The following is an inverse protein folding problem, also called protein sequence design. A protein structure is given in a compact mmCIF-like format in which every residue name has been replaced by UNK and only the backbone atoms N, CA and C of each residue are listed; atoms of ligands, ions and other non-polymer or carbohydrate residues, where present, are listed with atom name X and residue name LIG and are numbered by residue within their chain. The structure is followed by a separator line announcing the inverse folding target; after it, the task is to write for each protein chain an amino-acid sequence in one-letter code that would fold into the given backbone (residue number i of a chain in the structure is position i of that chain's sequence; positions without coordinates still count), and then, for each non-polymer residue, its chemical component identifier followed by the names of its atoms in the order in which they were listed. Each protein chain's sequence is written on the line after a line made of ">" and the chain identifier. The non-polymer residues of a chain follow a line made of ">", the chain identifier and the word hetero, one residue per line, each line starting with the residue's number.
data_IF_786180152357
#
_entry.id   IF_786180152357
#
_cell.length_a   1.000
_cell.length_b   1.000
_cell.length_c   1.000
_cell.angle_alpha   90.00
_cell.angle_beta   90.00
_cell.angle_gamma   90.00
#
_symmetry.space_group_name_H-M   'P 1'
#
loop_
_entity.id
_entity.type
_entity.pdbx_description
1 polymer ?
#
# COMPACT_ATOMS: atom_id res chain seq x y z
N UNK A 1 7.65 44.94 1.33
CA UNK A 1 9.18 45.70 2.26
C UNK A 1 8.43 46.60 3.00
N UNK A 2 8.63 46.92 4.20
CA UNK A 2 8.35 48.01 5.14
C UNK A 2 7.37 47.95 6.13
N UNK A 3 6.76 47.45 7.45
CA UNK A 3 7.57 47.93 8.80
C UNK A 3 6.57 48.97 8.86
N UNK A 4 6.53 49.14 9.81
CA UNK A 4 5.98 49.14 11.17
C UNK A 4 4.40 49.49 11.54
N UNK A 5 4.36 49.19 13.01
CA UNK A 5 4.67 49.12 14.30
C UNK A 5 4.36 50.73 14.73
N UNK A 6 2.93 50.42 15.83
CA UNK A 6 3.13 51.32 16.76
C UNK A 6 2.09 50.79 17.90
N UNK A 7 3.36 50.84 19.20
CA UNK A 7 3.12 50.25 20.46
C UNK A 7 2.82 51.23 21.44
N UNK A 8 1.77 50.56 22.75
CA UNK A 8 2.07 51.51 23.99
C UNK A 8 0.80 50.97 24.64
N UNK A 9 0.50 50.06 25.55
CA UNK A 9 0.89 49.99 27.03
C UNK A 9 0.06 50.82 27.57
N UNK A 10 -0.49 49.92 29.14
CA UNK A 10 0.18 49.07 30.09
C UNK A 10 -0.99 49.27 31.36
N UNK A 11 -1.73 48.65 32.08
CA UNK A 11 -1.26 48.58 33.21
C UNK A 11 -3.16 47.56 33.95
N UNK A 12 -2.93 46.78 34.42
CA UNK A 12 -3.94 45.94 35.34
C UNK A 12 -4.38 46.80 36.72
N UNK A 13 -5.40 46.65 37.46
CA UNK A 13 -5.52 46.18 38.11
C UNK A 13 -7.54 46.60 38.95
N UNK A 14 -8.10 45.39 39.29
CA UNK A 14 -9.08 46.24 40.68
C UNK A 14 -10.39 44.66 40.49
N UNK A 15 -10.62 44.21 41.43
CA UNK A 15 -11.18 42.83 42.26
C UNK A 15 -12.03 43.57 42.91
N UNK A 16 -13.39 43.23 42.51
CA UNK A 16 -15.00 43.56 42.95
C UNK A 16 -15.29 41.83 42.36
N UNK A 17 -16.46 41.24 43.37
CA UNK A 17 -16.73 41.10 44.52
C UNK A 17 -18.07 40.66 43.63
N UNK A 18 -19.10 39.13 44.70
CA UNK A 18 -19.53 38.57 44.45
C UNK A 18 -21.15 39.24 44.34
N UNK A 19 -22.23 38.58 43.52
CA UNK A 19 -23.48 37.79 44.31
C UNK A 19 -24.20 37.59 42.69
N UNK A 20 -23.96 35.89 43.27
CA UNK A 20 -25.73 35.09 42.76
C UNK A 20 -26.51 35.42 41.51
N UNK A 21 -26.62 34.08 40.87
CA UNK A 21 -27.91 33.85 40.66
C UNK A 21 -27.73 32.24 39.78
N UNK A 22 -27.71 31.38 39.94
CA UNK A 22 -27.92 30.61 39.60
C UNK A 22 -29.09 30.62 38.36
N UNK A 23 -29.96 29.48 37.42
CA UNK A 23 -29.80 28.50 37.60
C UNK A 23 -28.58 27.31 35.83
N UNK A 24 -28.94 26.14 36.50
CA UNK A 24 -29.05 25.10 35.89
C UNK A 24 -27.89 24.98 34.48
N UNK A 25 -27.03 25.13 34.33
CA UNK A 25 -26.63 24.14 32.95
C UNK A 25 -27.67 22.80 32.90
N UNK A 26 -28.73 23.15 31.98
CA UNK A 26 -29.35 22.46 31.57
C UNK A 26 -28.60 21.68 30.22
N UNK A 27 -27.73 20.89 30.51
CA UNK A 27 -27.26 19.63 29.30
C UNK A 27 -28.15 19.25 29.09
N UNK A 28 -28.03 19.06 27.33
CA UNK A 28 -29.33 18.95 26.36
C UNK A 28 -29.31 17.18 26.79
N UNK A 29 -30.63 17.59 26.76
CA UNK A 29 -31.67 16.85 27.23
C UNK A 29 -31.20 15.09 26.42
N UNK A 30 -30.77 14.09 27.18
CA UNK A 30 -30.76 13.07 26.24
C UNK A 30 -31.81 12.51 25.68
N UNK A 31 -32.97 13.48 25.46
CA UNK A 31 -33.52 12.98 24.27
C UNK A 31 -33.65 12.92 22.98
N UNK A 32 -32.36 14.19 22.44
CA UNK A 32 -31.82 14.21 21.40
C UNK A 32 -30.65 13.38 21.01
N UNK A 33 -30.11 12.67 22.60
CA UNK A 33 -29.49 11.68 21.76
C UNK A 33 -29.38 10.08 21.19
N UNK A 34 -31.01 10.41 21.53
CA UNK A 34 -32.05 8.53 20.75
C UNK A 34 -31.96 9.01 19.33
N UNK A 35 -31.88 10.28 18.57
CA UNK A 35 -32.29 10.05 17.27
C UNK A 35 -31.12 9.99 16.39
N UNK A 36 -29.99 9.55 17.07
CA UNK A 36 -28.28 9.47 16.56
C UNK A 36 -28.07 7.87 16.10
N UNK A 37 -29.21 7.30 15.88
CA UNK A 37 -28.82 6.07 15.31
C UNK A 37 -30.00 4.78 14.71
N UNK A 38 -31.26 5.76 14.57
CA UNK A 38 -32.13 4.58 13.98
C UNK A 38 -31.63 4.52 12.27
N UNK A 39 -31.05 3.41 12.04
CA UNK A 39 -30.56 2.98 11.03
C UNK A 39 -32.20 2.46 10.10
N UNK A 40 -32.58 3.38 8.81
CA UNK A 40 -33.57 2.81 8.08
C UNK A 40 -33.45 1.25 7.71
N UNK A 41 -34.83 0.70 7.19
CA UNK A 41 -34.91 -0.63 6.86
C UNK A 41 -33.89 -0.41 5.37
N UNK A 42 -33.79 0.29 4.59
CA UNK A 42 -33.21 0.15 3.59
C UNK A 42 -31.81 0.07 3.71
N UNK A 43 -31.01 1.14 4.80
CA UNK A 43 -29.88 1.21 5.16
C UNK A 43 -28.96 -0.57 5.63
N UNK A 44 -30.04 -0.73 7.01
CA UNK A 44 -30.42 -2.46 7.40
C UNK A 44 -29.66 -3.32 6.55
N UNK A 45 -30.83 -3.55 5.24
CA UNK A 45 -30.74 -4.41 4.36
C UNK A 45 -29.45 -3.67 3.48
N UNK A 46 -29.00 -2.90 3.33
CA UNK A 46 -27.97 -3.07 2.37
C UNK A 46 -26.39 -3.08 3.19
N UNK A 47 -26.29 -2.83 4.01
CA UNK A 47 -25.76 -3.55 5.54
C UNK A 47 -25.48 -4.84 5.53
N UNK A 48 -26.71 -5.61 5.28
CA UNK A 48 -26.45 -7.05 5.22
C UNK A 48 -26.26 -7.87 3.79
N UNK A 49 -26.62 -6.74 2.71
CA UNK A 49 -26.22 -7.05 1.17
C UNK A 49 -25.12 -7.87 1.14
N UNK A 50 -24.06 -6.57 1.83
CA UNK A 50 -22.88 -6.26 1.65
C UNK A 50 -22.36 -7.51 2.45
N UNK A 51 -22.48 -7.52 4.20
CA UNK A 51 -22.38 -8.27 4.51
C UNK A 51 -21.97 -9.94 3.97
N UNK A 52 -23.41 -10.30 3.30
CA UNK A 52 -23.47 -11.38 2.73
C UNK A 52 -22.43 -11.35 1.49
N UNK A 53 -22.47 -10.63 0.69
CA UNK A 53 -21.40 -10.83 -0.69
C UNK A 53 -20.07 -10.82 -0.63
N UNK A 54 -19.68 -10.17 1.38
CA UNK A 54 -17.91 -10.59 1.71
C UNK A 54 -18.15 -12.16 2.14
N UNK A 55 -18.96 -12.40 2.66
CA UNK A 55 -18.82 -13.93 3.08
C UNK A 55 -19.16 -15.48 2.20
N UNK A 56 -19.92 -14.81 1.37
CA UNK A 56 -20.27 -15.74 0.35
C UNK A 56 -19.24 -15.97 -0.98
N UNK A 57 -19.18 -17.36 -1.57
CA UNK A 57 -18.59 -17.48 -2.99
C UNK A 57 -19.82 -16.71 -3.94
N UNK A 58 -19.60 -16.87 -5.36
CA UNK A 58 -20.85 -16.04 -5.98
C UNK A 58 -21.82 -16.20 -6.06
N UNK A 59 -21.72 -17.94 -6.33
CA UNK A 59 -22.91 -18.82 -6.53
C UNK A 59 -23.85 -18.80 -5.41
N UNK A 60 -23.62 -18.82 -3.84
CA UNK A 60 -23.96 -18.78 -2.64
C UNK A 60 -24.94 -17.30 -2.73
N UNK A 61 -23.59 -15.93 -2.60
CA UNK A 61 -24.34 -14.88 -2.58
C UNK A 61 -25.74 -14.57 -3.71
N UNK A 62 -25.68 -15.01 -5.04
CA UNK A 62 -27.02 -15.02 -6.28
C UNK A 62 -27.58 -15.50 -5.79
N UNK A 63 -27.84 -16.85 -4.89
CA UNK A 63 -28.96 -17.64 -4.32
C UNK A 63 -29.59 -16.77 -3.78
N UNK A 64 -28.84 -16.71 -2.24
CA UNK A 64 -29.62 -15.44 -1.12
C UNK A 64 -29.97 -14.13 -1.91
N UNK A 65 -29.23 -13.56 -2.83
CA UNK A 65 -29.69 -12.54 -3.18
C UNK A 65 -31.28 -12.61 -4.01
N UNK A 66 -31.59 -13.58 -4.41
CA UNK A 66 -32.87 -13.76 -5.47
C UNK A 66 -34.09 -14.60 -4.61
N UNK A 67 -33.14 -14.70 -3.29
CA UNK A 67 -34.08 -15.59 -2.26
C UNK A 67 -34.80 -14.36 -1.13
N UNK A 68 -34.22 -13.13 -1.27
CA UNK A 68 -34.26 -12.03 0.09
C UNK A 68 -35.50 -11.32 -0.50
N UNK A 69 -36.73 -11.55 0.57
CA UNK A 69 -37.68 -11.11 -0.14
C UNK A 69 -37.77 -9.60 0.44
N UNK A 70 -36.97 -9.37 1.78
CA UNK A 70 -36.79 -7.87 1.90
C UNK A 70 -36.35 -6.79 0.49
N UNK A 71 -35.17 -7.52 -0.20
CA UNK A 71 -34.95 -7.22 -1.40
C UNK A 71 -36.16 -7.11 -2.38
N UNK A 72 -36.99 -7.67 -2.47
CA UNK A 72 -37.94 -7.70 -3.29
C UNK A 72 -39.28 -6.52 -3.32
N UNK A 73 -39.34 -6.61 -2.19
CA UNK A 73 -40.40 -5.41 -1.16
C UNK A 73 -39.45 -4.10 -1.26
N UNK A 74 -38.58 -3.98 -1.65
CA UNK A 74 -37.50 -2.67 -1.96
C UNK A 74 -36.74 -2.41 -2.96
N UNK A 75 -36.54 -3.27 -3.83
CA UNK A 75 -36.39 -3.32 -5.22
C UNK A 75 -36.42 -1.95 -5.82
N UNK A 76 -37.14 -1.32 -6.11
CA UNK A 76 -37.38 0.03 -6.59
C UNK A 76 -37.05 1.34 -5.70
N UNK A 77 -36.67 1.01 -4.30
CA UNK A 77 -36.44 2.16 -3.26
C UNK A 77 -35.31 2.54 -3.75
N UNK A 78 -35.54 3.56 -4.00
CA UNK A 78 -34.28 4.67 -4.63
C UNK A 78 -33.06 4.92 -2.98
N UNK A 79 -33.47 4.76 -1.70
CA UNK A 79 -32.98 4.70 -0.53
C UNK A 79 -32.17 3.59 -0.75
N UNK A 80 -32.68 2.05 -0.80
CA UNK A 80 -32.12 1.20 -0.78
C UNK A 80 -30.55 1.63 -1.99
N UNK A 81 -31.01 1.91 -2.91
CA UNK A 81 -30.20 2.03 -4.31
C UNK A 81 -28.93 2.82 -3.89
N UNK A 82 -28.87 4.02 -2.75
CA UNK A 82 -28.28 5.05 -2.58
C UNK A 82 -27.47 4.65 -1.42
N UNK A 83 -28.12 4.29 -0.36
CA UNK A 83 -27.64 3.32 0.75
C UNK A 83 -26.51 2.22 0.29
N UNK A 84 -26.96 0.83 0.05
CA UNK A 84 -25.81 0.27 -0.84
C UNK A 84 -24.71 1.09 -1.68
N UNK A 85 -25.23 1.95 -2.19
CA UNK A 85 -24.29 2.65 -2.90
C UNK A 85 -23.01 3.34 -1.76
N UNK A 86 -23.25 4.04 -0.83
CA UNK A 86 -22.66 5.12 -0.09
C UNK A 86 -21.83 3.81 0.39
N UNK A 87 -22.07 2.96 1.25
CA UNK A 87 -21.17 1.88 2.06
C UNK A 87 -20.58 1.26 0.67
N UNK A 88 -20.83 1.10 -0.31
CA UNK A 88 -19.63 0.63 -1.49
C UNK A 88 -18.88 1.41 -1.74
N UNK A 89 -19.20 2.93 -2.21
CA UNK A 89 -18.71 4.10 -2.17
C UNK A 89 -17.40 4.44 -1.45
N UNK A 90 -17.76 4.45 0.22
CA UNK A 90 -17.37 5.06 1.28
C UNK A 90 -16.02 4.43 1.68
N UNK A 91 -15.48 3.49 1.16
CA UNK A 91 -14.10 3.06 0.99
C UNK A 91 -13.98 2.27 2.05
N UNK A 92 -12.70 1.18 1.36
CA UNK A 92 -12.47 0.03 2.21
C UNK A 92 -13.66 -0.98 2.22
N UNK A 93 -14.40 -1.25 1.11
CA UNK A 93 -15.26 -2.56 0.97
C UNK A 93 -14.72 -3.82 0.39
N UNK A 94 -14.17 -4.93 0.95
CA UNK A 94 -13.69 -5.90 0.12
C UNK A 94 -15.23 -6.22 -0.33
N UNK A 95 -14.82 -7.02 -1.48
CA UNK A 95 -15.97 -7.51 -2.43
C UNK A 95 -15.14 -8.61 -3.00
N UNK A 96 -15.94 -9.15 -3.77
CA UNK A 96 -15.74 -9.90 -4.99
C UNK A 96 -16.05 -9.21 -6.26
N UNK A 97 -15.65 -9.67 -7.38
CA UNK A 97 -15.78 -8.72 -8.69
C UNK A 97 -17.15 -9.26 -9.33
N UNK A 98 -17.38 -10.41 -9.10
CA UNK A 98 -18.67 -11.22 -9.51
C UNK A 98 -20.21 -10.74 -8.62
N UNK A 99 -19.57 -10.49 -7.47
CA UNK A 99 -20.69 -10.11 -6.79
C UNK A 99 -20.96 -8.49 -6.70
N UNK A 100 -19.91 -7.52 -6.75
CA UNK A 100 -19.97 -6.39 -7.06
C UNK A 100 -21.15 -6.28 -8.44
N UNK A 101 -20.11 -6.86 -9.51
CA UNK A 101 -21.18 -6.94 -10.75
C UNK A 101 -22.70 -7.37 -10.75
N UNK A 102 -22.91 -7.95 -9.84
CA UNK A 102 -24.07 -8.38 -9.97
C UNK A 102 -25.27 -7.26 -9.27
N UNK A 103 -24.46 -7.00 -8.28
CA UNK A 103 -25.06 -5.58 -7.21
C UNK A 103 -25.43 -4.54 -8.55
N UNK A 104 -24.36 -4.10 -9.17
CA UNK A 104 -24.14 -3.02 -10.44
C UNK A 104 -25.74 -3.44 -11.54
N UNK A 105 -25.43 -4.91 -11.96
CA UNK A 105 -26.68 -5.31 -12.80
C UNK A 105 -28.01 -4.88 -12.12
N UNK A 106 -28.30 -5.40 -10.98
CA UNK A 106 -29.48 -5.10 -9.95
C UNK A 106 -29.77 -3.24 -9.95
N UNK A 107 -28.77 -2.89 -9.59
CA UNK A 107 -29.05 -1.44 -9.02
C UNK A 107 -28.77 -0.68 -10.50
N UNK A 108 -28.13 -0.79 -11.19
CA UNK A 108 -27.67 0.09 -12.06
C UNK A 108 -27.40 1.47 -12.01
N UNK A 109 -26.24 1.45 -11.00
CA UNK A 109 -25.92 3.07 -10.52
C UNK A 109 -25.02 3.39 -11.69
N UNK A 110 -24.86 3.52 -12.76
CA UNK A 110 -24.39 3.93 -13.74
C UNK A 110 -24.63 3.84 -15.27
N UNK A 111 -24.47 4.49 -15.83
CA UNK A 111 -24.55 4.70 -17.96
C UNK A 111 -23.73 3.98 -18.13
N UNK A 112 -23.80 2.51 -18.66
CA UNK A 112 -21.99 1.80 -19.16
C UNK A 112 -22.32 1.82 -20.74
N UNK A 113 -23.21 3.04 -21.13
CA UNK A 113 -22.88 3.70 -22.66
C UNK A 113 -21.98 4.66 -22.27
N UNK A 114 -21.87 5.57 -20.95
CA UNK A 114 -20.85 6.13 -20.87
C UNK A 114 -19.32 5.36 -20.47
N UNK A 115 -18.44 5.50 -21.68
CA UNK A 115 -17.14 5.16 -21.32
C UNK A 115 -16.92 5.45 -20.08
N UNK A 116 -16.31 7.17 -19.50
CA UNK A 116 -15.77 7.75 -18.36
C UNK A 116 -16.41 6.50 -17.07
N UNK A 117 -17.66 6.65 -17.10
CA UNK A 117 -18.51 6.43 -15.77
C UNK A 117 -17.74 4.36 -15.70
N UNK A 118 -18.29 3.86 -16.87
CA UNK A 118 -18.05 2.49 -17.28
C UNK A 118 -16.55 1.99 -16.89
N UNK A 119 -15.18 2.83 -17.00
CA UNK A 119 -14.20 2.56 -16.69
C UNK A 119 -13.75 3.16 -15.03
N UNK A 120 -14.01 3.96 -14.32
CA UNK A 120 -14.01 4.47 -13.23
C UNK A 120 -15.17 3.24 -12.04
N UNK A 121 -16.02 2.94 -12.76
CA UNK A 121 -16.78 1.56 -11.93
C UNK A 121 -16.08 0.43 -12.34
N UNK A 122 -15.27 -0.20 -13.23
CA UNK A 122 -14.54 -1.38 -13.53
C UNK A 122 -13.51 -1.13 -12.38
N UNK A 123 -12.40 0.14 -12.50
CA UNK A 123 -12.11 0.42 -11.57
C UNK A 123 -11.94 -0.16 -10.22
N UNK A 124 -13.54 1.04 -9.10
CA UNK A 124 -13.46 0.77 -8.03
C UNK A 124 -13.80 -1.08 -7.88
N UNK A 125 -14.60 -1.60 -8.54
CA UNK A 125 -14.76 -3.01 -8.81
C UNK A 125 -13.85 -4.09 -8.92
N UNK A 126 -12.74 -3.37 -9.39
CA UNK A 126 -11.44 -4.26 -9.28
C UNK A 126 -10.43 -4.01 -8.24
N UNK A 127 -10.55 -3.05 -7.52
CA UNK A 127 -10.32 -2.40 -6.10
C UNK A 127 -10.80 -3.28 -4.86
N UNK A 128 -11.77 -3.39 -4.56
CA UNK A 128 -12.58 -4.15 -3.71
C UNK A 128 -12.31 -5.45 -4.17
N UNK A 129 -12.14 -5.99 -5.24
CA UNK A 129 -11.83 -7.64 -5.19
C UNK A 129 -10.60 -7.88 -5.19
N UNK A 130 -9.21 -6.90 -5.60
CA UNK A 130 -8.23 -6.59 -4.50
C UNK A 130 -8.29 -7.06 -3.14
N UNK A 131 -8.58 -5.94 -2.95
CA UNK A 131 -9.15 -6.09 -1.19
C UNK A 131 -9.37 -7.26 -0.41
N UNK A 132 -11.02 -8.00 -1.04
CA UNK A 132 -10.96 -9.51 -0.85
C UNK A 132 -9.89 -10.28 -0.73
N UNK A 133 -9.43 -10.20 -2.09
CA UNK A 133 -8.14 -11.64 -2.27
C UNK A 133 -7.35 -11.21 -1.53
N UNK A 134 -6.64 -10.24 -0.82
CA UNK A 134 -5.87 -9.98 0.38
C UNK A 134 -6.67 -10.29 1.59
N UNK A 135 -7.42 -10.37 1.99
CA UNK A 135 -8.28 -10.36 3.29
C UNK A 135 -7.45 -12.52 3.75
N UNK A 136 -7.54 -12.60 4.63
CA UNK A 136 -6.90 -13.89 5.64
C UNK A 136 -8.68 -14.95 5.29
N UNK A 137 -7.88 -15.94 4.88
CA UNK A 137 -8.71 -17.04 4.57
C UNK A 137 -9.06 -17.12 2.89
N UNK A 138 -9.01 -16.01 1.91
CA UNK A 138 -8.87 -16.23 0.49
C UNK A 138 -7.38 -16.23 -0.14
N UNK A 139 -6.47 -17.12 0.42
CA UNK A 139 -5.49 -17.16 -0.23
C UNK A 139 -5.35 -18.80 -1.57
N UNK A 140 -6.53 -19.33 -1.12
CA UNK A 140 -6.81 -19.83 -2.47
C UNK A 140 -7.31 -19.56 -3.64
N UNK A 141 -8.32 -18.60 -3.38
CA UNK A 141 -8.94 -17.68 -4.53
C UNK A 141 -7.60 -16.86 -4.91
N UNK A 142 -6.51 -15.96 -4.26
CA UNK A 142 -5.39 -15.26 -4.36
C UNK A 142 -4.60 -16.13 -5.02
N UNK A 143 -4.12 -17.43 -4.83
CA UNK A 143 -3.49 -17.99 -6.15
C UNK A 143 -3.94 -18.48 -7.30
N UNK A 144 -5.25 -18.52 -7.19
CA UNK A 144 -6.04 -18.73 -8.59
C UNK A 144 -6.01 -17.27 -9.79
N UNK A 145 -5.94 -16.22 -8.71
CA UNK A 145 -6.31 -15.11 -9.25
C UNK A 145 -4.71 -14.74 -10.30
N UNK A 146 -3.58 -15.46 -9.47
CA UNK A 146 -2.32 -14.84 -9.80
C UNK A 146 -2.07 -16.16 -10.80
N UNK A 147 -2.96 -17.07 -11.24
CA UNK A 147 -2.30 -18.26 -11.61
C UNK A 147 -2.32 -17.89 -12.70
N UNK A 148 -1.40 -18.34 -14.40
CA UNK A 148 -1.38 -18.96 -15.32
C UNK A 148 -0.90 -19.75 -16.21
N UNK A 149 -1.76 -20.56 -17.03
CA UNK A 149 -1.39 -21.44 -17.62
C UNK A 149 -0.06 -22.05 -17.62
N UNK A 150 1.23 -21.28 -18.16
CA UNK A 150 2.39 -21.68 -18.01
C UNK A 150 2.91 -21.06 -17.02
N UNK A 151 2.56 -20.85 -15.60
CA UNK A 151 3.07 -20.28 -14.43
C UNK A 151 2.12 -20.54 -12.98
N UNK A 152 2.16 -21.69 -12.92
CA UNK A 152 1.08 -22.39 -11.81
C UNK A 152 1.55 -21.15 -10.47
N UNK A 153 0.98 -20.94 -10.15
CA UNK A 153 1.27 -19.89 -8.43
C UNK A 153 0.35 -21.00 -7.42
N UNK A 154 1.04 -21.77 -6.45
CA UNK A 154 0.93 -22.18 -5.00
C UNK A 154 0.33 -21.31 -4.42
N UNK A 155 -0.75 -22.02 -3.12
CA UNK A 155 -0.99 -20.81 -2.55
C UNK A 155 0.46 -20.11 -1.29
N UNK A 156 1.27 -21.32 -1.09
CA UNK A 156 2.80 -20.52 -0.94
C UNK A 156 3.61 -19.31 -1.04
N UNK A 157 3.51 -19.45 -2.42
CA UNK A 157 4.08 -18.84 -3.70
C UNK A 157 3.60 -17.14 -3.63
N UNK A 158 1.70 -17.71 -3.61
CA UNK A 158 0.98 -16.59 -3.10
C UNK A 158 1.32 -15.73 -2.15
N UNK A 159 1.34 -16.33 -0.71
CA UNK A 159 1.20 -15.38 0.31
C UNK A 159 2.46 -14.79 0.05
N UNK A 160 3.84 -15.61 -0.32
CA UNK A 160 5.10 -15.19 0.04
C UNK A 160 5.17 -13.65 -0.77
N UNK A 161 4.69 -13.84 -2.24
CA UNK A 161 4.82 -12.89 -2.95
C UNK A 161 3.80 -11.50 -2.27
N UNK A 162 2.98 -11.87 -1.93
CA UNK A 162 2.00 -10.61 -1.22
C UNK A 162 2.49 -10.22 0.23
N UNK A 163 3.35 -11.15 1.23
CA UNK A 163 4.02 -10.81 2.01
C UNK A 163 5.73 -9.90 1.93
N UNK A 164 5.62 -9.59 0.57
CA UNK A 164 7.06 -8.57 -0.16
C UNK A 164 6.60 -7.50 -0.41
N UNK A 165 4.99 -7.10 -0.09
CA UNK A 165 4.26 -6.16 -0.46
C UNK A 165 3.30 -5.73 0.86
N UNK A 166 3.33 -6.60 1.56
CA UNK A 166 2.30 -6.08 3.26
C UNK A 166 3.31 -5.83 4.55
N UNK A 167 4.17 -7.17 3.98
CA UNK A 167 4.80 -7.58 5.19
C UNK A 167 5.87 -6.29 6.35
N UNK A 168 6.31 -6.80 7.17
CA UNK A 168 7.79 -6.35 7.58
C UNK A 168 8.64 -5.67 6.68
N UNK A 169 9.09 -4.45 6.68
CA UNK A 169 10.27 -3.82 5.63
C UNK A 169 11.38 -4.38 5.83
N UNK A 170 11.74 -4.95 4.95
CA UNK A 170 13.62 -5.21 5.51
C UNK A 170 14.06 -5.03 3.52
N UNK A 171 14.68 -3.86 4.07
CA UNK A 171 15.17 -3.46 2.36
C UNK A 171 16.21 -4.06 1.72
N UNK A 172 16.96 -4.39 2.99
CA UNK A 172 18.79 -4.86 2.58
C UNK A 172 18.04 -6.59 1.93
N UNK A 173 17.18 -6.87 2.59
CA UNK A 173 16.71 -8.37 1.75
C UNK A 173 15.64 -8.10 0.11
N UNK A 174 15.26 -7.49 0.46
CA UNK A 174 14.29 -6.95 -0.91
C UNK A 174 15.53 -6.28 -1.79
N UNK A 175 16.59 -6.05 -1.75
CA UNK A 175 17.33 -4.97 -2.16
C UNK A 175 18.34 -6.84 -3.21
N UNK A 176 18.66 -7.62 -1.74
CA UNK A 176 19.45 -8.98 -2.17
C UNK A 176 17.97 -9.61 -3.41
N UNK A 177 17.00 -9.53 -3.05
CA UNK A 177 16.18 -10.85 -3.83
C UNK A 177 16.26 -9.98 -4.84
N UNK A 178 16.19 -8.66 -5.41
CA UNK A 178 15.66 -7.63 -6.73
C UNK A 178 16.69 -8.31 -7.31
N UNK A 179 18.09 -8.75 -7.27
CA UNK A 179 19.35 -9.01 -7.82
C UNK A 179 18.97 -10.45 -8.81
N UNK A 180 17.78 -10.96 -8.18
CA UNK A 180 17.64 -12.46 -8.72
C UNK A 180 16.57 -11.88 -10.43
N UNK A 181 16.85 -12.53 -11.37
CA UNK A 181 15.75 -11.81 -12.51
C UNK A 181 14.87 -12.77 -12.46
N UNK A 182 14.48 -13.84 -12.21
CA UNK A 182 13.46 -14.77 -11.97
C UNK A 182 12.29 -13.96 -10.55
N UNK A 183 13.20 -13.47 -9.63
CA UNK A 183 12.67 -12.79 -8.30
C UNK A 183 11.73 -11.69 -9.24
N UNK A 184 12.49 -11.19 -9.96
CA UNK A 184 11.97 -9.97 -10.43
C UNK A 184 10.87 -9.93 -11.72
N UNK A 185 10.93 -10.56 -12.12
CA UNK A 185 9.62 -11.09 -13.10
C UNK A 185 8.37 -11.59 -12.21
N UNK A 186 8.92 -12.87 -11.35
CA UNK A 186 7.33 -12.72 -10.20
C UNK A 186 6.90 -11.77 -9.45
N UNK A 187 8.00 -10.89 -9.49
CA UNK A 187 7.26 -9.21 -8.48
C UNK A 187 6.45 -8.13 -9.63
N UNK A 188 7.14 -8.42 -10.89
CA UNK A 188 6.37 -7.78 -11.74
C UNK A 188 5.06 -8.35 -12.25
N UNK A 189 4.67 -9.66 -12.25
CA UNK A 189 3.60 -10.40 -12.79
C UNK A 189 2.25 -10.01 -11.09
N UNK A 190 2.57 -10.46 -10.20
CA UNK A 190 2.13 -9.94 -9.41
C UNK A 190 1.46 -8.65 -8.70
N UNK A 191 2.45 -7.55 -9.42
CA UNK A 191 2.08 -6.20 -9.44
C UNK A 191 1.24 -5.84 -10.92
N UNK A 192 1.23 -6.44 -11.50
CA UNK A 192 0.55 -6.53 -12.68
C UNK A 192 -1.14 -6.96 -12.11
N UNK A 193 -0.97 -7.83 -11.61
CA UNK A 193 -2.14 -8.09 -11.48
C UNK A 193 -2.81 -7.65 -9.80
N UNK A 194 -2.16 -7.28 -8.66
CA UNK A 194 -2.69 -6.42 -7.58
C UNK A 194 -2.75 -5.02 -7.26
N UNK A 195 -2.48 -4.36 -8.36
CA UNK A 195 -2.07 -2.90 -9.16
C UNK A 195 -2.39 -2.69 -10.04
N UNK A 196 -2.46 -2.78 -11.10
CA UNK A 196 -2.67 -2.78 -12.27
C UNK A 196 -1.32 -1.84 -13.05
N UNK A 197 -0.87 -2.37 -14.36
CA UNK A 197 -0.29 -1.63 -14.64
C UNK A 197 -0.89 -0.40 -15.70
N UNK A 198 -0.31 0.21 -15.84
CA UNK A 198 0.85 1.02 -15.09
C UNK A 198 0.80 1.85 -13.60
N UNK A 199 1.33 1.09 -13.10
CA UNK A 199 1.50 1.63 -11.47
C UNK A 199 1.95 3.24 -11.87
N UNK A 200 0.82 3.88 -11.18
CA UNK A 200 0.79 5.34 -10.92
C UNK A 200 1.19 5.70 -9.61
N UNK A 201 2.46 6.62 -9.74
CA UNK A 201 2.78 7.19 -8.62
C UNK A 201 1.74 7.83 -7.61
N UNK A 202 0.47 8.15 -7.98
CA UNK A 202 -0.65 8.60 -7.61
C UNK A 202 -1.60 7.75 -6.66
N UNK A 203 -1.97 6.20 -7.60
CA UNK A 203 -2.57 5.44 -7.09
C UNK A 203 -2.23 4.74 -5.80
N UNK A 204 -3.18 4.54 -4.77
CA UNK A 204 -2.79 4.54 -3.29
C UNK A 204 -3.24 2.93 -3.17
N UNK A 205 -2.13 1.81 -3.10
CA UNK A 205 -2.69 0.81 -3.22
C UNK A 205 -3.77 0.26 -2.14
N UNK A 206 -4.49 -0.95 -2.66
CA UNK A 206 -5.50 -1.20 -1.81
C UNK A 206 -4.57 -1.96 -0.41
N UNK A 207 -5.20 -1.60 1.17
CA UNK A 207 -4.55 -2.17 2.06
C UNK A 207 -4.89 -3.57 1.80
N UNK A 208 -3.86 -4.40 2.09
CA UNK A 208 -2.55 -4.30 3.25
C UNK A 208 -1.61 -3.92 2.24
N UNK A 209 -1.51 -3.48 1.13
CA UNK A 209 -0.17 -3.83 0.56
C UNK A 209 0.46 -2.18 1.03
N UNK A 210 1.67 -1.77 1.48
CA UNK A 210 2.33 -0.96 1.55
C UNK A 210 3.11 -0.36 0.25
N UNK A 211 2.88 0.92 0.46
CA UNK A 211 3.32 1.57 -0.98
C UNK A 211 4.31 1.58 -1.12
N UNK A 212 5.50 2.01 0.10
CA UNK A 212 6.66 2.18 0.22
C UNK A 212 7.51 0.60 -0.69
N UNK A 213 7.34 -0.54 -0.53
CA UNK A 213 7.27 -1.60 -1.11
C UNK A 213 6.72 -2.30 -2.47
N UNK A 214 5.20 -1.47 -2.35
CA UNK A 214 5.08 -1.67 -4.67
C UNK A 214 5.68 -0.40 -5.11
N UNK A 215 6.00 0.27 -4.22
CA UNK A 215 7.10 1.17 -5.59
C UNK A 215 8.27 0.83 -5.17
N UNK A 216 9.22 -0.27 -4.74
CA UNK A 216 10.37 -0.14 -4.37
C UNK A 216 10.33 -1.32 -5.85
N UNK A 217 9.07 -2.78 -5.56
CA UNK A 217 9.45 -3.73 -6.69
C UNK A 217 8.86 -3.39 -7.88
N UNK A 218 8.52 -2.28 -8.29
CA UNK A 218 7.70 -1.62 -9.41
C UNK A 218 9.37 -1.01 -10.09
N UNK A 219 9.66 -0.74 -9.37
CA UNK A 219 11.21 0.06 -9.99
C UNK A 219 12.28 -0.98 -10.16
N UNK A 220 12.46 -2.19 -8.90
CA UNK A 220 13.06 -3.69 -9.05
C UNK A 220 12.59 -3.52 -10.30
N UNK A 221 11.52 -4.58 -10.58
CA UNK A 221 10.61 -5.08 -11.64
C UNK A 221 11.13 -4.49 -13.09
N UNK A 222 11.44 -3.25 -13.50
CA UNK A 222 11.48 -2.55 -14.53
C UNK A 222 10.33 -1.69 -15.27
N UNK A 223 9.24 -1.68 -14.12
CA UNK A 223 8.15 -1.05 -14.39
C UNK A 223 8.53 0.19 -14.08
N UNK A 224 8.71 1.10 -15.67
CA UNK A 224 9.01 2.51 -15.96
C UNK A 224 8.21 3.35 -15.31
N UNK A 225 8.38 3.33 -13.63
CA UNK A 225 8.30 4.53 -13.54
C UNK A 225 8.57 6.06 -14.03
N UNK A 226 8.20 6.99 -14.61
CA UNK A 226 8.54 8.16 -15.17
C UNK A 226 9.79 8.60 -14.24
N UNK A 227 11.00 8.56 -15.59
CA UNK A 227 12.21 8.51 -14.43
C UNK A 227 12.44 9.32 -14.01
N UNK A 228 12.24 9.44 -12.15
CA UNK A 228 13.37 9.94 -11.39
C UNK A 228 14.42 10.52 -11.82
N UNK A 229 14.77 12.09 -11.72
CA UNK A 229 16.23 11.92 -12.14
C UNK A 229 17.04 10.93 -11.52
N UNK A 230 18.17 10.96 -12.86
CA UNK A 230 18.82 9.04 -12.58
C UNK A 230 20.03 9.95 -11.77
N UNK A 231 19.87 9.60 -10.21
CA UNK A 231 20.65 10.20 -9.46
C UNK A 231 22.18 8.94 -9.81
N UNK A 232 23.21 9.73 -10.15
CA UNK A 232 24.10 9.47 -10.81
C UNK A 232 24.69 8.30 -9.47
N UNK A 233 25.40 7.12 -9.81
CA UNK A 233 25.79 6.58 -8.60
C UNK A 233 27.26 7.13 -7.88
N UNK A 234 27.41 7.32 -6.42
CA UNK A 234 27.70 8.35 -5.65
C UNK A 234 29.23 7.46 -6.30
N UNK A 235 30.12 8.74 -6.45
CA UNK A 235 31.19 8.88 -6.55
C UNK A 235 32.11 8.16 -5.61
N UNK A 236 31.58 8.35 -4.70
CA UNK A 236 32.41 7.42 -2.95
C UNK A 236 32.36 5.95 -3.37
N UNK A 237 31.38 5.08 -4.47
CA UNK A 237 32.06 3.84 -4.63
C UNK A 237 33.17 3.66 -5.40
N UNK A 238 34.07 5.11 -6.34
CA UNK A 238 34.45 4.75 -7.29
C UNK A 238 36.18 5.08 -6.33
N UNK A 239 36.00 5.93 -5.26
CA UNK A 239 36.65 6.24 -4.39
C UNK A 239 37.03 5.63 -3.52
N UNK A 240 36.23 4.43 -2.84
CA UNK A 240 36.12 3.38 -1.99
C UNK A 240 37.05 2.38 -2.33
N UNK A 241 36.94 2.06 -3.90
CA UNK A 241 37.50 1.16 -4.83
C UNK A 241 38.71 1.25 -5.31
N UNK A 242 39.18 2.49 -5.36
CA UNK A 242 40.42 3.66 -5.36
C UNK A 242 41.17 3.47 -4.47
N UNK A 243 40.82 3.26 -2.71
CA UNK A 243 41.36 3.32 -1.64
C UNK A 243 41.77 1.68 -1.83
N UNK A 244 41.07 1.08 -1.44
CA UNK A 244 41.45 -0.50 -1.58
C UNK A 244 42.58 -1.01 -2.38
N UNK A 245 42.42 -0.80 -3.80
CA UNK A 245 43.71 -0.67 -5.26
C UNK A 245 44.76 0.31 -4.51
N UNK A 246 44.70 1.35 -3.73
CA UNK A 246 46.45 2.08 -3.46
C UNK A 246 46.70 1.23 -2.32
N UNK A 247 45.90 0.78 -1.10
CA UNK A 247 46.40 -0.20 0.16
C UNK A 247 46.62 -1.38 -0.33
N UNK A 248 46.01 -2.34 -1.61
CA UNK A 248 46.70 -3.49 -2.20
C UNK A 248 48.43 -2.87 -2.58
N UNK A 249 48.44 -1.85 -2.91
CA UNK A 249 50.04 -2.03 -3.73
C UNK A 249 51.04 -1.18 -2.82
N UNK A 250 50.28 -0.37 -1.98
CA UNK A 250 50.88 -0.17 -1.06
C UNK A 250 51.78 -1.61 0.03
N UNK A 251 51.06 -2.19 0.21
CA UNK A 251 50.79 -3.95 0.68
C UNK A 251 52.46 -4.86 0.19
N UNK A 252 52.05 -4.30 -1.38
CA UNK A 252 52.81 -5.19 -2.34
C UNK A 252 54.14 -4.65 -2.21
N UNK A 253 54.42 -3.17 -2.49
CA UNK A 253 55.58 -2.55 -2.52
C UNK A 253 56.55 -3.04 -0.66
N UNK A 254 55.47 -2.73 0.01
CA UNK A 254 55.97 -2.98 1.56
C UNK A 254 56.86 -4.55 1.24
N UNK A 255 56.12 -5.36 1.03
CA UNK A 255 56.77 -6.87 0.99
C UNK A 255 58.09 -6.97 0.33
N UNK A 256 57.84 -6.46 -0.66
CA UNK A 256 58.96 -6.22 -2.07
C UNK A 256 60.03 -5.42 -1.18
N UNK A 257 60.33 -4.46 -0.57
CA UNK A 257 61.05 -3.69 0.28
C UNK A 257 61.70 -4.60 0.88
N UNK A 258 60.69 -5.15 2.27
CA UNK A 258 60.91 -6.30 3.04
C UNK A 258 62.12 -7.40 2.37
N UNK A 259 61.84 -8.06 1.44
CA UNK A 259 62.87 -9.07 1.01
C UNK A 259 64.09 -8.52 0.39
N UNK A 260 63.75 -7.04 -0.53
CA UNK A 260 65.33 -6.78 -0.81
C UNK A 260 66.12 -6.57 0.22
N UNK A 261 65.54 -5.98 1.55
CA UNK A 261 66.15 -5.58 2.75
C UNK A 261 66.90 -6.60 3.49
N UNK A 262 66.17 -7.75 3.23
CA UNK A 262 66.96 -9.01 3.77
C UNK A 262 67.89 -10.19 3.20
N UNK A 263 67.25 -9.76 1.58
CA UNK A 263 68.41 -10.40 0.72
C UNK A 263 69.89 -9.78 1.04
N UNK A 264 69.57 -8.63 1.20
CA UNK A 264 70.74 -7.36 1.53
C UNK A 264 71.65 -7.71 2.74
N UNK A 265 70.85 -8.70 3.56
CA UNK A 265 71.72 -8.45 4.92
C UNK A 265 72.30 -10.16 4.98
N UNK A 266 72.11 -10.86 3.71
CA UNK A 266 72.50 -12.26 3.57
C UNK A 266 73.95 -12.15 2.80
N UNK A 267 73.85 -11.61 2.34
CA UNK A 267 75.23 -11.01 1.15
C UNK A 267 75.72 -9.86 2.07
N UNK A 268 76.80 -9.93 2.94
CA UNK A 268 77.77 -9.34 3.78
C UNK A 268 79.10 -10.55 3.54
N UNK A 269 79.84 -9.30 3.50
CA UNK A 269 81.20 -9.68 3.13
C UNK A 269 82.49 -10.62 3.21
N UNK A 270 82.35 -11.94 2.59
CA UNK A 270 83.25 -12.96 3.25
C UNK A 270 84.56 -12.15 2.74
N UNK A 271 85.94 -12.57 3.66
CA UNK A 271 87.52 -12.39 3.41
C UNK A 271 87.68 -11.49 2.41
N UNK A 272 88.71 -10.42 3.61
CA UNK A 272 90.02 -10.41 2.89
C UNK A 272 90.64 -9.72 3.38
N UNK A 273 91.71 -10.57 4.65
CA UNK A 273 93.25 -10.40 5.24
C UNK A 273 94.11 -11.26 4.22
N UNK A 274 94.94 -10.90 3.85
CA UNK A 274 96.19 -10.64 4.64
C UNK A 274 96.82 -9.31 4.98
#
# INVERSE_FOLDING_TARGET
>A
MRSELLLRGTVATGFEGAQSIGPFLELPRMSDASKLTERTAAEDLAHRIIAKGQQCDPAAFALWFQQCLELQKLTDCKELKLATWRLLMGGNVPLQSANFERLDAHFQWYDRGNVRESYDMAAHGRNMHIRWLLLRGNEVALARYMHRDDAPVSVAQARARVARLSGPWRPLRARWQARSAHTRREMRDTLHYLVGEPIMWFVVPPPPLQRKQVLFWAAAAGNRLPSAPRRRRPLWQRVVVALLLACTLLGVVAMVYRASTVNRSVQGPDEASP
#
